data_IF_535366674185
#
_entry.id   IF_535366674185
#
_cell.length_a   1.000
_cell.length_b   1.000
_cell.length_c   1.000
_cell.angle_alpha   90.00
_cell.angle_beta   90.00
_cell.angle_gamma   90.00
#
_symmetry.space_group_name_H-M   'P 1'
#
loop_
_entity.id
_entity.type
_entity.pdbx_description
1 polymer ?
#
# COMPACT_ATOMS: atom_id res chain seq x y z
N UNK A 1 32.15 -11.44 10.66
CA UNK A 1 30.98 -12.71 10.07
C UNK A 1 31.56 -12.92 9.15
N UNK A 2 31.75 -13.80 8.05
CA UNK A 2 31.64 -14.03 6.52
C UNK A 2 30.17 -14.60 6.17
N UNK A 3 29.75 -13.65 4.89
CA UNK A 3 28.11 -13.96 4.65
C UNK A 3 28.01 -15.74 4.46
N UNK A 4 29.33 -16.19 3.93
CA UNK A 4 28.78 -17.96 3.75
C UNK A 4 28.44 -18.43 5.03
N UNK A 5 29.04 -18.07 6.29
CA UNK A 5 28.88 -18.58 7.33
C UNK A 5 27.48 -18.38 8.20
N UNK A 6 26.66 -17.21 7.75
CA UNK A 6 25.43 -16.70 7.92
C UNK A 6 24.58 -17.62 6.79
N UNK A 7 24.44 -17.74 5.74
CA UNK A 7 23.77 -18.37 5.13
C UNK A 7 23.76 -19.74 4.84
N UNK A 8 25.33 -20.68 5.08
CA UNK A 8 24.77 -22.16 6.26
C UNK A 8 24.62 -22.56 7.43
N UNK A 9 23.46 -20.93 8.15
CA UNK A 9 22.49 -20.86 8.93
C UNK A 9 20.72 -21.62 8.54
N UNK A 10 20.84 -21.36 7.10
CA UNK A 10 19.49 -21.24 6.91
C UNK A 10 18.72 -22.53 7.03
N UNK A 11 17.39 -22.49 7.76
CA UNK A 11 16.57 -23.04 8.20
C UNK A 11 15.49 -23.37 7.12
N UNK A 12 15.73 -24.15 5.87
CA UNK A 12 14.78 -24.32 4.73
C UNK A 12 13.30 -24.84 5.13
N UNK A 13 13.55 -25.94 5.79
CA UNK A 13 12.20 -26.31 5.94
C UNK A 13 11.11 -25.55 7.55
N UNK A 14 12.19 -24.59 7.91
CA UNK A 14 10.77 -23.68 8.81
C UNK A 14 10.53 -22.68 7.85
N UNK A 15 11.54 -21.90 7.28
CA UNK A 15 11.01 -21.09 5.96
C UNK A 15 9.94 -21.46 5.20
N UNK A 16 9.98 -22.42 4.90
CA UNK A 16 8.31 -22.90 3.89
C UNK A 16 7.63 -23.19 5.23
N UNK A 17 7.42 -23.21 5.89
CA UNK A 17 6.41 -23.81 7.24
C UNK A 17 5.84 -22.58 7.63
N UNK A 18 6.57 -21.50 7.96
CA UNK A 18 6.01 -20.28 8.08
C UNK A 18 5.45 -19.37 6.82
N UNK A 19 6.07 -19.79 5.71
CA UNK A 19 5.06 -19.44 4.54
C UNK A 19 3.69 -20.06 4.53
N UNK A 20 3.93 -21.35 4.34
CA UNK A 20 2.27 -21.98 4.29
C UNK A 20 1.41 -21.76 5.64
N UNK A 21 1.89 -21.67 6.71
CA UNK A 21 1.18 -20.94 7.39
C UNK A 21 0.35 -19.98 7.28
N UNK A 22 1.34 -18.66 7.16
CA UNK A 22 0.62 -17.15 6.79
C UNK A 22 -0.19 -17.57 5.61
N UNK A 23 0.04 -18.16 4.39
CA UNK A 23 -1.05 -18.10 3.28
C UNK A 23 -2.31 -19.44 3.72
N UNK A 24 -2.21 -20.01 5.52
CA UNK A 24 -3.39 -20.52 5.39
C UNK A 24 -4.22 -19.56 6.07
N UNK A 25 -3.48 -18.51 7.21
CA UNK A 25 -3.88 -17.60 7.95
C UNK A 25 -4.92 -16.63 6.74
N UNK A 26 -6.13 -16.40 6.92
CA UNK A 26 -7.10 -15.59 6.13
C UNK A 26 -6.86 -14.30 6.89
N UNK A 27 -6.89 -13.29 6.28
CA UNK A 27 -6.39 -11.53 6.96
C UNK A 27 -6.99 -10.74 5.90
N UNK A 28 -8.35 -10.39 5.84
CA UNK A 28 -8.60 -9.68 4.55
C UNK A 28 -8.13 -8.12 5.59
N UNK A 29 -8.42 -6.85 4.89
CA UNK A 29 -8.23 -5.82 5.80
C UNK A 29 -9.50 -5.49 6.41
N UNK A 30 -9.19 -5.50 7.94
CA UNK A 30 -10.12 -5.35 9.09
C UNK A 30 -10.00 -6.77 9.86
N UNK A 31 -9.03 -7.70 9.50
CA UNK A 31 -8.88 -8.71 9.99
C UNK A 31 -7.92 -9.59 10.39
N UNK A 32 -6.43 -8.55 10.69
CA UNK A 32 -5.03 -8.87 10.51
C UNK A 32 -4.65 -9.22 12.02
N UNK A 33 -5.43 -9.32 13.24
CA UNK A 33 -4.99 -10.05 14.29
C UNK A 33 -4.48 -11.33 14.37
N UNK A 34 -4.76 -12.73 13.22
CA UNK A 34 -4.53 -13.66 13.79
C UNK A 34 -3.07 -13.83 12.90
N UNK A 35 -2.65 -12.96 11.92
CA UNK A 35 -1.46 -12.71 11.84
C UNK A 35 -0.52 -11.83 12.45
N UNK A 36 -0.97 -11.11 13.50
CA UNK A 36 0.06 -10.46 13.99
C UNK A 36 0.46 -11.57 15.52
N UNK A 37 -0.85 -12.21 15.70
CA UNK A 37 0.06 -13.17 16.92
C UNK A 37 0.34 -14.14 16.46
N UNK A 38 0.48 -15.18 15.59
CA UNK A 38 1.86 -15.45 14.72
C UNK A 38 2.63 -15.22 15.04
N UNK A 39 2.52 -13.86 13.97
CA UNK A 39 4.14 -13.31 14.09
C UNK A 39 4.77 -12.79 15.32
N UNK A 40 4.13 -12.46 16.21
CA UNK A 40 4.54 -12.05 18.04
C UNK A 40 5.13 -13.55 18.17
N UNK A 41 4.64 -14.57 17.81
CA UNK A 41 4.80 -15.59 18.27
C UNK A 41 6.21 -15.82 17.91
N UNK A 42 6.75 -15.82 16.45
CA UNK A 42 7.51 -15.74 15.65
C UNK A 42 9.22 -15.10 16.44
N UNK A 43 8.52 -13.74 16.58
CA UNK A 43 9.57 -12.61 16.99
C UNK A 43 9.83 -13.35 18.97
N UNK A 44 9.15 -14.00 19.60
CA UNK A 44 9.20 -14.58 20.76
C UNK A 44 10.21 -15.63 20.74
N UNK A 45 10.41 -16.44 19.81
CA UNK A 45 10.91 -17.53 19.32
C UNK A 45 12.16 -16.86 19.17
N UNK A 46 12.39 -15.93 18.10
CA UNK A 46 13.79 -15.32 18.16
C UNK A 46 14.25 -14.53 19.21
N UNK A 47 13.41 -14.77 20.60
CA UNK A 47 14.30 -13.95 21.65
C UNK A 47 14.12 -12.47 21.09
N UNK A 48 13.61 -11.79 20.64
CA UNK A 48 12.89 -10.24 20.10
C UNK A 48 11.99 -9.45 21.12
N UNK A 49 11.92 -8.44 21.66
CA UNK A 49 11.22 -7.75 22.21
C UNK A 49 10.03 -7.42 21.57
N UNK A 50 8.77 -8.24 21.53
CA UNK A 50 7.73 -7.61 21.19
C UNK A 50 6.80 -6.94 21.70
N UNK A 51 5.96 -5.80 20.91
CA UNK A 51 5.48 -4.82 21.17
C UNK A 51 3.95 -5.08 20.00
N UNK A 52 2.82 -4.71 20.58
CA UNK A 52 1.36 -4.40 19.74
C UNK A 52 1.06 -3.34 20.03
N UNK A 53 0.42 -2.68 18.71
CA UNK A 53 0.40 -0.99 19.19
C UNK A 53 -1.23 -1.52 18.06
N UNK A 54 -2.27 -1.34 19.00
CA UNK A 54 -3.65 -1.26 18.80
C UNK A 54 -4.34 -0.12 17.83
N UNK A 55 -4.28 -0.18 16.23
CA UNK A 55 -4.56 0.18 15.33
C UNK A 55 -6.11 1.08 15.50
N UNK A 56 -6.74 -0.21 15.64
CA UNK A 56 -8.33 0.05 15.78
C UNK A 56 -8.68 -1.35 16.88
N UNK A 57 -9.99 -1.23 17.07
CA UNK A 57 -10.15 -2.51 18.16
C UNK A 57 -9.80 -3.78 16.89
N UNK A 58 -9.15 -5.03 17.12
CA UNK A 58 -8.82 -6.25 16.90
C UNK A 58 -7.86 -6.31 15.83
N UNK A 59 -7.14 -4.82 15.35
CA UNK A 59 -6.70 -4.62 14.55
C UNK A 59 -5.05 -4.01 15.32
N UNK A 60 -3.99 -5.20 15.79
CA UNK A 60 -3.23 -4.46 16.03
C UNK A 60 -1.92 -4.89 15.03
N UNK A 61 -0.90 -3.69 14.92
CA UNK A 61 0.22 -3.37 14.14
C UNK A 61 0.85 -4.58 15.32
N UNK A 62 2.23 -5.46 14.69
CA UNK A 62 2.93 -6.38 15.55
C UNK A 62 4.42 -6.08 15.31
N UNK A 63 5.19 -5.44 16.28
CA UNK A 63 6.72 -5.28 16.71
C UNK A 63 7.48 -6.05 17.42
N UNK A 64 8.73 -6.36 16.58
CA UNK A 64 9.74 -6.77 16.94
C UNK A 64 10.81 -6.57 17.15
N UNK A 65 11.88 -6.42 18.07
CA UNK A 65 13.09 -5.61 17.96
C UNK A 65 13.83 -6.57 18.36
N UNK A 66 14.97 -6.61 17.93
CA UNK A 66 16.27 -7.16 18.53
C UNK A 66 17.38 -6.13 18.75
N UNK A 67 17.77 -5.89 19.72
CA UNK A 67 18.64 -4.82 20.44
C UNK A 67 19.77 -5.46 19.56
N UNK A 68 20.52 -4.84 19.59
CA UNK A 68 22.17 -4.39 18.99
C UNK A 68 22.49 -3.89 20.55
N UNK A 69 24.32 -3.42 20.03
CA UNK A 69 24.88 -2.63 21.32
C UNK A 69 24.48 -1.59 21.19
N UNK A 70 23.32 -0.65 20.57
CA UNK A 70 23.27 0.93 20.32
C UNK A 70 24.14 1.66 19.47
N UNK A 71 25.61 1.55 19.47
CA UNK A 71 26.19 2.14 18.41
C UNK A 71 26.36 2.06 17.39
N UNK A 72 25.04 1.72 16.57
CA UNK A 72 24.73 1.38 14.95
C UNK A 72 23.22 2.07 14.56
N UNK A 73 23.27 2.33 13.43
CA UNK A 73 21.79 2.76 12.26
C UNK A 73 21.07 1.75 13.03
N UNK A 74 19.62 1.69 13.33
CA UNK A 74 18.49 1.07 13.13
C UNK A 74 18.16 0.57 12.04
N UNK A 75 18.01 -0.54 11.55
CA UNK A 75 17.24 -1.00 10.33
C UNK A 75 16.16 -1.79 10.42
N UNK A 76 14.74 -1.28 10.02
CA UNK A 76 13.45 -1.87 9.80
C UNK A 76 13.06 -2.92 8.98
N UNK A 77 12.72 -3.76 8.70
CA UNK A 77 11.76 -4.82 7.64
C UNK A 77 10.14 -4.44 7.98
N UNK A 78 9.76 -3.90 7.19
CA UNK A 78 8.32 -3.56 7.40
C UNK A 78 7.53 -4.30 6.17
N UNK A 79 6.43 -4.76 6.50
CA UNK A 79 5.03 -5.51 5.41
C UNK A 79 3.84 -5.44 6.36
N UNK A 80 3.41 -5.81 5.62
CA UNK A 80 1.06 -5.14 5.59
C UNK A 80 1.08 -6.87 5.73
N UNK A 81 0.28 -7.35 6.86
CA UNK A 81 -0.70 -8.14 7.00
C UNK A 81 -1.57 -8.86 6.22
N UNK A 82 -2.54 -7.73 5.82
CA UNK A 82 -3.82 -7.85 4.89
C UNK A 82 -3.46 -7.94 3.56
N UNK A 83 -4.72 -8.78 3.02
CA UNK A 83 -4.59 -9.52 1.50
C UNK A 83 -5.83 -9.23 1.12
N UNK A 84 -6.12 -9.08 -0.39
CA UNK A 84 -7.55 -9.15 -0.96
C UNK A 84 -7.81 -10.88 -0.98
N UNK A 85 -9.12 -10.37 -0.82
CA UNK A 85 -10.42 -11.43 -0.80
C UNK A 85 -10.53 -12.37 -1.59
N UNK A 86 -9.00 -13.35 -2.03
CA UNK A 86 -8.80 -13.88 -2.82
C UNK A 86 -8.82 -15.80 -2.69
N UNK A 87 -10.27 -16.51 -2.66
CA UNK A 87 -9.44 -17.67 -2.63
C UNK A 87 -8.55 -18.73 -3.39
N UNK A 88 -7.44 -18.43 -2.67
CA UNK A 88 -6.00 -19.24 -3.74
C UNK A 88 -6.00 -20.50 -2.27
N UNK A 89 -6.03 -21.61 -2.79
CA UNK A 89 -5.62 -22.56 -2.12
C UNK A 89 -4.54 -22.95 -1.59
N UNK A 90 -3.30 -23.40 -0.38
CA UNK A 90 -2.14 -23.03 -0.06
C UNK A 90 -1.67 -24.69 -1.15
N UNK A 91 -0.83 -24.34 -1.48
CA UNK A 91 0.32 -25.36 -2.19
C UNK A 91 1.15 -25.38 -2.05
N UNK A 92 2.43 -26.66 -1.72
CA UNK A 92 3.23 -26.57 -1.49
C UNK A 92 4.11 -27.32 -2.90
N UNK A 93 4.96 -26.61 -4.12
CA UNK A 93 5.89 -27.62 -4.73
C UNK A 93 7.47 -27.83 -4.41
N UNK A 94 8.34 -28.96 -5.03
CA UNK A 94 9.46 -28.49 -4.47
C UNK A 94 10.03 -27.19 -4.76
N UNK A 95 9.95 -26.10 -5.66
CA UNK A 95 10.82 -24.63 -5.74
C UNK A 95 9.49 -23.82 -5.24
N UNK A 96 8.15 -23.81 -4.77
CA UNK A 96 7.17 -22.65 -4.88
C UNK A 96 6.21 -23.27 -3.43
N UNK A 97 5.92 -21.71 -2.72
CA UNK A 97 4.80 -22.05 -2.39
C UNK A 97 3.30 -21.00 -3.03
N UNK A 98 2.37 -21.42 -2.80
CA UNK A 98 1.23 -20.80 -3.38
C UNK A 98 0.03 -20.42 -2.63
N UNK A 99 -0.61 -19.92 -2.26
CA UNK A 99 -1.70 -19.13 -1.08
C UNK A 99 -1.74 -17.46 -1.01
N UNK A 100 -3.16 -17.38 -0.34
CA UNK A 100 -3.54 -16.44 -0.25
C UNK A 100 -2.35 -14.71 0.47
N UNK A 101 -2.27 -14.15 -0.62
CA UNK A 101 -1.70 -13.00 -0.08
C UNK A 101 0.03 -13.16 -0.02
N UNK A 102 0.26 -14.17 -0.39
CA UNK A 102 1.85 -14.56 -0.32
C UNK A 102 2.74 -13.51 -1.01
N UNK A 103 2.21 -12.95 -2.21
CA UNK A 103 3.25 -12.89 -3.34
C UNK A 103 2.82 -10.77 -3.10
N UNK A 104 1.56 -10.42 -2.49
CA UNK A 104 1.68 -9.02 -1.58
C UNK A 104 1.32 -9.16 -0.46
N UNK A 105 2.09 -9.24 0.95
CA UNK A 105 3.35 -9.48 0.60
C UNK A 105 3.34 -9.96 2.08
N UNK A 106 2.48 -11.23 2.24
CA UNK A 106 3.12 -12.20 3.32
C UNK A 106 4.56 -12.92 3.58
N UNK A 107 4.76 -13.14 2.14
CA UNK A 107 5.96 -13.90 1.71
C UNK A 107 7.06 -13.24 2.16
N UNK A 108 7.11 -11.74 2.37
CA UNK A 108 8.54 -11.03 2.98
C UNK A 108 8.61 -11.78 4.89
N UNK A 109 7.51 -11.71 5.61
CA UNK A 109 7.75 -11.89 6.99
C UNK A 109 8.82 -13.19 7.20
N UNK A 110 8.53 -13.84 6.34
CA UNK A 110 9.19 -15.34 6.29
C UNK A 110 10.55 -15.38 5.84
N UNK A 111 10.49 -14.47 5.34
CA UNK A 111 12.26 -14.13 4.95
C UNK A 111 12.85 -13.29 5.91
N UNK A 112 12.33 -12.02 5.90
CA UNK A 112 12.87 -11.11 7.73
C UNK A 112 13.28 -11.86 8.63
N UNK A 113 11.92 -12.77 9.18
CA UNK A 113 12.56 -13.74 10.29
C UNK A 113 13.70 -14.81 10.32
N UNK A 114 13.66 -15.41 9.22
CA UNK A 114 14.80 -16.47 8.66
C UNK A 114 16.08 -15.61 8.32
N UNK A 115 16.46 -14.03 7.88
CA UNK A 115 17.28 -13.41 7.96
C UNK A 115 18.02 -13.38 9.04
N UNK A 116 16.87 -12.55 10.14
CA UNK A 116 16.92 -12.89 11.84
C UNK A 116 17.89 -13.96 12.53
N UNK A 117 17.09 -15.01 12.60
CA UNK A 117 17.22 -16.17 12.60
C UNK A 117 18.76 -16.53 12.25
N UNK A 118 19.30 -16.85 11.15
CA UNK A 118 20.40 -16.79 10.59
C UNK A 118 21.50 -15.75 10.99
N UNK A 119 21.35 -14.34 11.88
CA UNK A 119 21.97 -13.74 12.22
C UNK A 119 22.07 -14.23 13.41
N UNK A 120 21.37 -14.81 14.02
CA UNK A 120 21.43 -14.84 15.36
C UNK A 120 22.49 -16.33 15.90
N UNK A 121 21.95 -17.55 15.07
CA UNK A 121 22.59 -18.56 14.74
C UNK A 121 23.78 -18.28 14.50
N UNK A 122 24.49 -17.13 13.77
CA UNK A 122 25.38 -17.26 13.74
C UNK A 122 26.50 -16.21 14.54
N UNK A 123 25.80 -16.08 15.67
CA UNK A 123 26.05 -14.85 16.41
C UNK A 123 27.06 -13.95 16.29
N UNK A 124 26.40 -13.14 14.95
CA UNK A 124 26.71 -11.87 14.74
C UNK A 124 26.47 -10.84 15.74
N UNK A 125 26.94 -10.20 15.57
CA UNK A 125 27.08 -9.27 17.05
C UNK A 125 26.66 -7.90 16.05
N UNK A 126 25.45 -7.14 16.18
CA UNK A 126 24.82 -5.93 15.84
C UNK A 126 25.25 -4.71 17.07
N UNK A 127 25.79 -4.09 15.88
CA UNK A 127 25.70 -2.35 16.49
C UNK A 127 24.28 -1.56 16.73
N UNK A 128 23.56 -1.65 15.60
CA UNK A 128 22.24 -1.27 15.59
C UNK A 128 21.45 -1.95 15.75
N UNK A 129 20.15 -1.76 16.42
CA UNK A 129 18.78 -2.61 16.37
C UNK A 129 18.29 -3.14 15.01
N UNK A 130 17.75 -4.26 15.38
CA UNK A 130 17.43 -4.80 13.87
C UNK A 130 15.33 -4.19 14.35
N UNK A 131 14.53 -4.19 13.46
CA UNK A 131 13.39 -4.20 14.11
C UNK A 131 12.16 -4.77 13.01
N UNK A 132 11.54 -5.65 13.27
CA UNK A 132 10.36 -6.63 12.05
C UNK A 132 9.29 -5.99 12.52
N UNK A 133 8.33 -5.34 11.37
CA UNK A 133 7.34 -4.69 11.83
C UNK A 133 5.97 -5.03 11.02
N UNK A 134 4.72 -5.85 11.21
CA UNK A 134 3.55 -6.27 10.56
C UNK A 134 2.73 -4.91 11.07
N UNK A 135 2.40 -4.64 9.79
CA UNK A 135 0.85 -3.47 10.00
C UNK A 135 -0.19 -3.59 9.24
N UNK A 136 -1.23 -3.38 9.80
CA UNK A 136 -2.62 -3.16 9.32
C UNK A 136 -3.39 -2.60 8.33
N UNK A 137 -3.75 -2.70 7.48
CA UNK A 137 -4.59 -1.83 6.23
C UNK A 137 -3.95 -1.10 5.76
N UNK A 138 -3.29 -1.47 4.42
CA UNK A 138 -2.47 -1.33 3.33
C UNK A 138 -3.87 -1.88 1.96
N UNK A 139 -4.04 -2.61 1.91
CA UNK A 139 -5.37 -3.21 0.82
C UNK A 139 -6.52 -2.32 0.39
N UNK A 140 -7.23 -2.11 1.53
CA UNK A 140 -8.05 -1.36 0.98
C UNK A 140 -7.62 -0.03 1.22
N UNK A 141 -8.32 0.61 0.39
CA UNK A 141 -7.71 2.11 0.05
C UNK A 141 -8.77 3.29 0.55
N UNK A 142 -9.70 3.05 0.53
CA UNK A 142 -10.84 4.58 1.10
C UNK A 142 -11.99 3.42 1.21
N UNK A 143 -12.75 4.17 1.66
CA UNK A 143 -15.11 4.02 1.58
C UNK A 143 -15.25 4.41 0.81
N UNK A 144 -15.34 4.28 -0.18
CA UNK A 144 -16.03 4.90 -1.50
C UNK A 144 -17.50 3.96 -2.24
N UNK A 145 -18.96 4.71 -1.75
CA UNK A 145 -20.14 4.23 -1.93
C UNK A 145 -19.90 2.57 -1.93
N UNK A 146 -20.13 2.04 -3.25
CA UNK A 146 -20.75 0.51 -3.46
C UNK A 146 -19.38 -0.42 -3.18
N UNK A 147 -18.23 0.49 -3.69
CA UNK A 147 -16.57 -0.31 -3.85
C UNK A 147 -15.82 -0.54 -3.00
N UNK A 148 -16.67 -0.71 -1.78
CA UNK A 148 -15.79 -1.30 -0.88
C UNK A 148 -17.05 -1.39 -0.28
N UNK A 149 -16.73 -2.78 0.81
CA UNK A 149 -17.87 -3.44 2.06
C UNK A 149 -18.02 -3.45 3.06
N UNK A 150 -16.66 -2.31 4.14
CA UNK A 150 -16.78 -2.49 5.24
C UNK A 150 -16.39 -1.16 5.47
N UNK A 151 -16.04 -1.12 7.06
CA UNK A 151 -15.69 0.26 7.70
C UNK A 151 -14.15 0.36 8.07
N UNK A 152 -13.80 -0.29 7.70
CA UNK A 152 -11.81 -0.37 8.07
C UNK A 152 -11.35 0.67 7.13
N UNK A 153 -10.36 1.17 8.09
CA UNK A 153 -9.61 2.28 7.54
C UNK A 153 -8.10 1.28 6.69
N UNK A 154 -7.70 1.80 5.70
CA UNK A 154 -6.66 0.96 4.85
C UNK A 154 -5.68 2.17 4.55
N UNK A 155 -5.24 2.04 3.23
CA UNK A 155 -3.98 3.22 3.04
C UNK A 155 -3.04 3.23 3.56
N UNK A 156 -2.13 2.17 4.01
CA UNK A 156 -0.90 2.30 5.25
C UNK A 156 -1.39 2.79 6.35
N UNK A 157 -2.94 2.88 6.98
CA UNK A 157 -2.90 2.97 8.15
C UNK A 157 -2.10 2.85 9.43
N UNK A 158 -1.71 1.15 9.18
CA UNK A 158 -0.32 0.60 10.02
C UNK A 158 0.35 1.64 9.94
N UNK A 159 1.28 1.54 9.21
CA UNK A 159 2.39 2.18 9.28
C UNK A 159 2.61 3.89 9.35
N UNK A 160 1.23 4.21 8.96
CA UNK A 160 1.40 6.02 9.60
C UNK A 160 1.46 5.61 11.24
N UNK A 161 0.31 4.67 11.81
CA UNK A 161 -0.23 4.80 13.21
C UNK A 161 1.46 4.26 14.06
N UNK A 162 2.30 3.36 13.46
CA UNK A 162 3.51 2.84 13.44
C UNK A 162 4.37 4.26 14.00
N UNK A 163 4.66 4.92 12.76
CA UNK A 163 5.22 6.04 12.83
C UNK A 163 5.18 7.16 13.57
N UNK A 164 3.73 7.36 14.01
CA UNK A 164 3.37 8.33 15.14
C UNK A 164 3.05 8.26 16.56
N UNK A 165 3.62 7.12 16.68
CA UNK A 165 3.60 6.23 18.29
C UNK A 165 5.24 5.79 18.31
N UNK A 166 5.92 6.56 17.68
CA UNK A 166 7.67 6.47 18.06
C UNK A 166 8.22 5.45 17.04
N UNK A 167 7.70 4.32 16.69
CA UNK A 167 8.56 3.37 15.90
C UNK A 167 9.37 3.40 14.99
N UNK A 168 10.77 4.60 14.87
CA UNK A 168 11.24 4.88 13.84
C UNK A 168 12.59 3.95 14.14
N UNK A 169 13.36 4.13 12.19
CA UNK A 169 14.30 3.16 11.84
C UNK A 169 14.95 4.31 10.99
N UNK A 170 16.72 3.87 11.42
CA UNK A 170 17.37 5.03 9.97
C UNK A 170 17.51 4.44 8.62
N UNK A 171 17.04 3.29 8.43
CA UNK A 171 16.66 2.31 7.32
C UNK A 171 15.45 1.86 7.33
N UNK A 172 14.66 1.62 6.05
CA UNK A 172 13.41 0.46 6.31
C UNK A 172 13.45 -0.51 4.56
N UNK A 173 13.63 -1.57 4.72
CA UNK A 173 13.26 -2.25 3.77
C UNK A 173 11.55 -2.67 3.97
N UNK A 174 11.23 -2.44 2.96
CA UNK A 174 9.65 -3.18 2.53
C UNK A 174 9.52 -4.31 1.30
N UNK A 175 9.05 -5.58 1.66
CA UNK A 175 9.48 -6.84 0.59
C UNK A 175 8.27 -7.39 -0.42
N UNK A 176 7.56 -5.84 -0.54
CA UNK A 176 6.30 -5.74 -1.59
C UNK A 176 7.01 -6.54 -3.12
N UNK A 177 6.75 -7.12 -3.98
CA UNK A 177 6.43 -7.32 -5.05
C UNK A 177 7.59 -6.95 -5.87
N UNK A 178 8.65 -7.03 -6.51
CA UNK A 178 9.68 -6.46 -7.17
C UNK A 178 10.41 -7.01 -8.24
N UNK A 179 9.90 -8.58 -8.23
CA UNK A 179 10.57 -9.31 -9.20
C UNK A 179 12.32 -9.30 -8.08
N UNK A 180 12.63 -8.97 -7.42
CA UNK A 180 13.50 -9.34 -6.43
C UNK A 180 14.68 -8.00 -6.90
N UNK A 181 14.13 -7.35 -7.69
CA UNK A 181 14.87 -5.84 -7.59
C UNK A 181 14.77 -4.68 -6.80
N UNK A 182 15.57 -4.17 -6.54
CA UNK A 182 15.65 -2.82 -5.51
C UNK A 182 15.20 -1.75 -5.95
N UNK A 183 13.71 -1.13 -5.33
CA UNK A 183 13.00 -0.50 -5.98
C UNK A 183 13.43 1.04 -5.00
N UNK A 184 14.41 2.03 -5.43
CA UNK A 184 14.85 3.01 -4.33
C UNK A 184 14.02 4.49 -4.85
N UNK A 185 12.03 4.22 -5.69
CA UNK A 185 11.28 5.26 -5.51
C UNK A 185 9.92 4.68 -6.04
N UNK A 186 9.24 5.30 -5.48
CA UNK A 186 7.62 5.26 -5.31
C UNK A 186 6.83 6.15 -5.96
N UNK A 187 5.99 6.07 -6.87
CA UNK A 187 4.77 7.36 -7.34
C UNK A 187 3.54 7.40 -5.92
N UNK A 188 3.60 8.65 -5.80
CA UNK A 188 2.42 9.07 -4.82
C UNK A 188 1.32 8.51 -5.63
N UNK A 189 0.03 8.46 -4.57
CA UNK A 189 -1.22 8.42 -5.36
C UNK A 189 -1.92 9.59 -5.05
N UNK A 190 -3.20 9.93 -5.49
CA UNK A 190 -4.38 10.93 -5.53
C UNK A 190 -5.41 10.07 -6.02
N UNK A 191 -6.57 10.05 -5.28
CA UNK A 191 -7.77 9.20 -5.34
C UNK A 191 -8.60 10.65 -5.31
N UNK A 192 -9.42 10.70 -6.42
CA UNK A 192 -10.50 12.08 -6.65
C UNK A 192 -11.74 11.54 -6.74
N UNK A 193 -12.54 11.86 -6.37
CA UNK A 193 -14.09 12.24 -6.91
C UNK A 193 -14.62 13.06 -7.46
N UNK A 194 -14.81 12.81 -8.78
CA UNK A 194 -15.56 14.11 -9.31
C UNK A 194 -16.56 13.99 -9.51
N UNK A 195 -17.92 14.79 -8.78
CA UNK A 195 -19.79 14.98 -9.07
C UNK A 195 -19.60 16.06 -10.20
N UNK A 196 -20.63 14.96 -10.95
CA UNK A 196 -20.98 15.82 -12.41
C UNK A 196 -23.07 15.83 -11.95
N UNK A 197 -23.25 17.13 -11.63
CA UNK A 197 -24.45 17.10 -11.85
C UNK A 197 -24.73 17.70 -13.07
N UNK A 198 -26.05 17.61 -13.67
CA UNK A 198 -26.80 17.88 -15.08
C UNK A 198 -28.29 17.36 -15.39
N UNK A 199 -28.69 18.10 -16.43
CA UNK A 199 -30.02 18.15 -16.83
C UNK A 199 -30.19 16.11 -17.07
N UNK A 200 -31.81 15.70 -16.12
CA UNK A 200 -32.03 14.77 -15.97
C UNK A 200 -32.22 13.50 -17.60
N UNK A 201 -31.86 14.47 -18.48
CA UNK A 201 -32.15 13.45 -19.92
C UNK A 201 -30.29 13.04 -20.05
N UNK A 202 -29.52 13.79 -19.62
CA UNK A 202 -28.59 13.87 -20.43
C UNK A 202 -27.35 13.83 -19.19
N UNK A 203 -27.34 14.16 -18.21
CA UNK A 203 -26.23 13.92 -17.04
C UNK A 203 -25.25 12.74 -16.98
N UNK A 204 -25.61 11.80 -17.38
CA UNK A 204 -24.37 10.60 -17.37
C UNK A 204 -23.88 10.66 -18.97
N UNK A 205 -24.27 10.74 -20.10
CA UNK A 205 -23.46 11.48 -21.38
C UNK A 205 -22.66 12.75 -21.23
N UNK A 206 -23.21 13.91 -20.22
CA UNK A 206 -22.75 15.21 -19.77
C UNK A 206 -21.02 14.75 -18.92
N UNK A 207 -21.47 13.81 -17.45
CA UNK A 207 -19.91 13.09 -17.12
C UNK A 207 -19.18 12.66 -18.11
N UNK A 208 -19.86 11.40 -19.03
CA UNK A 208 -18.57 10.68 -20.00
C UNK A 208 -17.78 11.74 -20.79
N UNK A 209 -18.48 13.53 -21.44
CA UNK A 209 -17.47 14.13 -21.34
C UNK A 209 -16.43 14.82 -20.68
N UNK A 210 -17.10 14.88 -19.27
CA UNK A 210 -16.06 15.23 -18.03
C UNK A 210 -14.77 14.10 -18.04
N UNK A 211 -15.39 12.84 -17.67
CA UNK A 211 -14.66 11.75 -17.93
C UNK A 211 -13.23 11.49 -19.44
N UNK A 212 -13.93 11.79 -20.08
CA UNK A 212 -12.86 12.04 -21.37
C UNK A 212 -11.89 13.07 -21.30
N UNK A 213 -12.01 14.15 -21.07
CA UNK A 213 -11.12 15.52 -20.83
C UNK A 213 -10.13 15.04 -20.09
N UNK A 214 -10.65 14.74 -18.08
CA UNK A 214 -9.68 14.12 -17.26
C UNK A 214 -8.71 13.30 -18.08
N UNK A 215 -9.46 12.01 -18.96
CA UNK A 215 -8.43 11.06 -19.15
C UNK A 215 -7.23 11.50 -20.37
N UNK A 216 -7.92 12.87 -21.40
CA UNK A 216 -7.20 13.92 -22.45
C UNK A 216 -6.03 14.54 -21.19
N UNK A 217 -6.22 14.96 -20.43
CA UNK A 217 -5.29 15.47 -19.35
C UNK A 217 -3.96 15.15 -19.08
N UNK A 218 -4.15 13.74 -18.92
CA UNK A 218 -2.77 12.70 -19.03
C UNK A 218 -1.56 13.44 -20.30
N UNK A 219 -1.83 13.78 -21.07
CA UNK A 219 -0.67 13.77 -21.83
C UNK A 219 0.01 15.30 -21.58
N UNK A 220 -0.99 16.05 -21.07
CA UNK A 220 -0.11 17.56 -20.63
C UNK A 220 0.30 17.36 -19.46
N UNK A 221 -0.19 16.18 -18.43
CA UNK A 221 0.25 16.02 -17.10
C UNK A 221 2.00 15.33 -17.04
N UNK A 222 1.78 14.43 -18.03
CA UNK A 222 3.24 14.29 -18.47
C UNK A 222 4.15 15.15 -18.57
N UNK A 223 3.84 15.95 -20.02
CA UNK A 223 4.80 17.29 -20.46
C UNK A 223 4.72 18.16 -19.20
N UNK A 224 4.27 18.07 -18.12
CA UNK A 224 4.20 19.26 -17.71
C UNK A 224 5.24 18.72 -16.02
N UNK A 225 5.21 17.72 -16.02
CA UNK A 225 5.79 16.66 -14.58
C UNK A 225 6.63 15.70 -15.35
N UNK A 226 7.65 15.86 -16.26
CA UNK A 226 8.58 14.95 -16.82
C UNK A 226 9.70 13.98 -15.89
N UNK A 227 9.83 12.63 -16.02
CA UNK A 227 10.61 12.45 -14.88
C UNK A 227 11.44 10.79 -15.71
N UNK A 228 12.58 11.22 -14.94
CA UNK A 228 13.26 9.75 -16.17
C UNK A 228 12.81 8.07 -15.42
N UNK A 229 12.55 8.01 -14.60
CA UNK A 229 11.82 6.38 -14.59
C UNK A 229 10.78 6.41 -13.64
N UNK A 230 9.97 7.84 -13.27
CA UNK A 230 8.34 7.39 -13.00
C UNK A 230 7.57 8.00 -13.78
N UNK A 231 6.25 7.46 -14.73
CA UNK A 231 5.49 7.70 -15.24
C UNK A 231 4.32 8.70 -14.61
N UNK A 232 3.70 9.94 -14.74
CA UNK A 232 2.42 10.35 -14.12
C UNK A 232 1.64 9.55 -14.97
N UNK A 233 0.76 9.16 -14.24
CA UNK A 233 -0.87 8.55 -15.36
C UNK A 233 -2.12 8.95 -14.61
N UNK A 234 -2.77 8.95 -15.34
CA UNK A 234 -4.55 9.29 -14.94
C UNK A 234 -5.13 8.29 -15.65
N UNK A 235 -6.27 7.65 -14.43
CA UNK A 235 -6.71 6.58 -14.72
C UNK A 235 -8.87 6.89 -14.66
N UNK A 236 -9.29 6.55 -15.22
CA UNK A 236 -10.52 6.44 -14.74
C UNK A 236 -10.71 5.23 -14.24
N UNK A 237 -10.59 5.22 -12.70
CA UNK A 237 -11.08 3.97 -11.93
C UNK A 237 -12.70 3.14 -12.47
N UNK A 238 -13.46 3.92 -12.32
CA UNK A 238 -15.22 4.05 -11.83
C UNK A 238 -15.91 5.21 -12.52
N UNK A 239 -17.09 4.88 -13.31
CA UNK A 239 -18.19 6.13 -13.24
C UNK A 239 -19.51 5.60 -13.00
N UNK A 240 -20.05 5.96 -11.22
CA UNK A 240 -21.24 5.69 -11.30
C UNK A 240 -22.30 6.82 -10.69
N UNK A 241 -23.28 6.35 -11.54
CA UNK A 241 -24.72 7.66 -11.75
C UNK A 241 -26.13 7.14 -12.26
N UNK A 242 -27.33 7.65 -11.69
CA UNK A 242 -28.54 7.74 -12.11
C UNK A 242 -29.10 6.31 -11.88
N UNK A 243 -30.10 5.70 -12.02
CA UNK A 243 -31.07 5.03 -11.40
C UNK A 243 -31.85 4.03 -12.55
N UNK A 244 -31.23 2.87 -13.17
CA UNK A 244 -31.53 1.77 -14.18
C UNK A 244 -33.40 2.31 -14.05
N UNK A 245 -34.33 2.05 -12.90
CA UNK A 245 -35.29 1.23 -12.87
C UNK A 245 -36.38 3.12 -12.49
N UNK A 246 -35.69 4.08 -12.54
CA UNK A 246 -36.28 5.53 -12.36
C UNK A 246 -35.58 6.55 -13.27
N UNK A 247 -35.13 6.65 -14.73
CA UNK A 247 -34.15 7.13 -15.41
C UNK A 247 -34.40 8.51 -14.63
N UNK A 248 -33.50 9.38 -14.59
CA UNK A 248 -33.36 11.27 -14.50
C UNK A 248 -34.10 11.47 -13.15
N UNK A 249 -33.76 10.65 -12.55
CA UNK A 249 -34.03 10.57 -10.92
C UNK A 249 -32.43 10.43 -10.43
N UNK A 250 -32.37 11.35 -9.09
CA UNK A 250 -30.97 11.95 -8.82
C UNK A 250 -30.24 12.57 -10.15
N UNK A 251 -30.07 13.60 -10.89
CA UNK A 251 -29.03 13.50 -12.45
C UNK A 251 -27.79 13.64 -11.58
N UNK A 252 -27.13 13.43 -11.15
CA UNK A 252 -25.74 12.78 -10.88
C UNK A 252 -25.19 11.54 -11.18
N UNK A 253 -23.94 12.12 -11.74
CA UNK A 253 -22.82 10.91 -12.05
C UNK A 253 -21.51 11.38 -11.10
N UNK A 254 -21.00 10.06 -10.83
CA UNK A 254 -19.68 10.14 -10.00
C UNK A 254 -18.42 9.73 -10.87
N UNK A 255 -17.43 10.30 -10.88
CA UNK A 255 -16.16 9.80 -11.51
C UNK A 255 -15.40 9.50 -10.49
N UNK A 256 -15.00 8.35 -10.81
CA UNK A 256 -13.44 7.78 -9.89
C UNK A 256 -12.15 8.18 -10.40
N UNK A 257 -11.29 8.72 -10.29
CA UNK A 257 -9.94 9.20 -10.53
C UNK A 257 -8.77 8.65 -9.73
N UNK A 258 -7.78 8.09 -10.28
CA UNK A 258 -6.39 7.28 -9.83
C UNK A 258 -5.26 8.52 -10.64
N UNK A 259 -4.95 9.37 -9.77
CA UNK A 259 -3.74 9.97 -10.12
C UNK A 259 -2.34 9.74 -9.71
N UNK A 260 -1.24 8.38 -9.99
CA UNK A 260 -0.42 8.71 -10.29
C UNK A 260 0.56 9.88 -10.00
N UNK A 261 1.25 10.18 -8.59
CA UNK A 261 2.20 11.34 -9.14
C UNK A 261 3.28 11.37 -8.71
N UNK A 262 3.98 12.32 -9.07
CA UNK A 262 5.65 12.45 -8.72
C UNK A 262 5.89 12.30 -7.53
N UNK A 263 7.17 12.52 -6.82
CA UNK A 263 7.18 12.52 -5.19
C UNK A 263 7.15 13.84 -5.02
N UNK A 264 7.35 14.76 -5.89
CA UNK A 264 7.38 16.18 -5.48
C UNK A 264 5.82 17.10 -5.92
N UNK A 265 5.08 16.36 -6.56
CA UNK A 265 3.99 16.54 -6.84
C UNK A 265 3.14 16.71 -5.79
N UNK A 266 2.90 18.21 -5.05
CA UNK A 266 1.66 17.86 -3.83
C UNK A 266 0.04 17.45 -4.73
N UNK A 267 -0.86 16.62 -3.77
CA UNK A 267 -1.68 16.19 -3.95
C UNK A 267 -3.21 17.71 -4.37
N UNK A 268 -2.78 19.21 -3.79
CA UNK A 268 -3.44 20.31 -4.07
C UNK A 268 -3.58 20.55 -5.38
N UNK A 269 -1.49 20.35 -6.14
CA UNK A 269 -1.85 20.20 -7.42
C UNK A 269 -2.73 19.82 -8.43
N UNK A 270 -2.43 18.51 -7.99
CA UNK A 270 -3.69 17.82 -8.83
C UNK A 270 -4.92 17.66 -8.88
N UNK A 271 -5.60 18.20 -7.98
CA UNK A 271 -7.04 18.96 -7.22
C UNK A 271 -7.11 20.18 -8.37
N UNK A 272 -6.31 21.27 -7.81
CA UNK A 272 -6.56 22.27 -9.06
C UNK A 272 -6.86 21.77 -10.70
N UNK A 273 -5.55 21.18 -11.28
CA UNK A 273 -5.60 20.48 -12.33
C UNK A 273 -7.02 19.86 -12.93
N UNK A 274 -7.42 18.97 -12.08
CA UNK A 274 -8.79 18.60 -12.57
C UNK A 274 -9.64 19.46 -12.18
N UNK A 275 -9.62 20.10 -11.07
CA UNK A 275 -10.65 21.39 -10.99
C UNK A 275 -10.37 22.39 -12.20
N UNK A 276 -9.64 23.03 -13.24
CA UNK A 276 -9.07 23.41 -14.10
C UNK A 276 -9.84 22.71 -15.40
N UNK A 277 -9.51 21.13 -15.43
CA UNK A 277 -9.90 20.63 -16.48
C UNK A 277 -11.77 20.23 -16.65
N UNK A 278 -12.59 20.19 -15.41
CA UNK A 278 -13.78 19.97 -14.89
C UNK A 278 -14.29 21.43 -15.91
N UNK A 279 -13.48 22.73 -15.14
CA UNK A 279 -14.13 24.14 -15.40
C UNK A 279 -14.13 24.17 -16.95
N UNK A 280 -12.95 23.62 -17.64
CA UNK A 280 -12.84 24.10 -19.49
C UNK A 280 -14.72 22.94 -20.25
N UNK A 281 -14.82 22.05 -19.46
CA UNK A 281 -16.04 21.02 -19.70
C UNK A 281 -17.25 21.93 -19.52
N UNK A 282 -17.31 21.96 -18.50
CA UNK A 282 -18.64 23.20 -17.89
C UNK A 282 -18.37 24.19 -18.50
N UNK A 283 -17.46 24.97 -18.79
CA UNK A 283 -18.10 26.57 -19.82
C UNK A 283 -18.68 25.53 -21.29
N UNK A 284 -18.08 25.21 -21.89
CA UNK A 284 -18.93 24.60 -23.00
C UNK A 284 -20.44 23.95 -23.02
N UNK A 285 -20.46 23.44 -21.96
CA UNK A 285 -21.55 22.27 -21.38
C UNK A 285 -22.66 23.28 -21.57
N UNK A 286 -22.44 24.66 -20.04
CA UNK A 286 -23.21 24.91 -19.99
C UNK A 286 -24.66 24.74 -18.92
N UNK A 287 -25.17 23.40 -18.47
CA UNK A 287 -25.96 22.94 -18.05
C UNK A 287 -25.29 22.07 -17.33
N UNK A 288 -24.10 22.22 -16.91
CA UNK A 288 -23.63 20.71 -15.63
C UNK A 288 -23.17 22.03 -14.63
N UNK A 289 -22.42 21.18 -13.88
CA UNK A 289 -21.64 21.12 -12.69
C UNK A 289 -20.56 20.77 -12.46
N UNK A 290 -19.40 20.82 -12.03
CA UNK A 290 -18.65 19.83 -11.79
C UNK A 290 -17.89 20.17 -10.29
N UNK A 291 -17.75 18.89 -9.43
CA UNK A 291 -16.78 19.56 -8.04
C UNK A 291 -16.22 17.96 -8.19
N UNK A 292 -14.76 18.94 -7.62
CA UNK A 292 -13.46 17.86 -7.34
C UNK A 292 -13.43 17.56 -5.75
N UNK A 293 -13.66 16.48 -5.23
CA UNK A 293 -12.77 16.24 -3.96
C UNK A 293 -11.99 15.00 -3.89
N UNK A 294 -10.86 15.25 -3.00
CA UNK A 294 -9.58 14.14 -2.87
C UNK A 294 -10.25 13.15 -1.76
N UNK A 295 -9.75 12.04 -1.92
CA UNK A 295 -10.70 11.32 -0.29
C UNK A 295 -9.13 10.43 0.21
N UNK A 296 -8.25 10.12 -1.05
CA UNK A 296 -7.25 10.02 -0.45
C UNK A 296 -6.07 10.29 -1.41
N UNK A 297 -4.85 10.66 -0.23
CA UNK A 297 -3.59 10.67 -1.08
C UNK A 297 -2.49 10.21 -0.31
N UNK A 298 -1.72 9.67 -0.87
CA UNK A 298 -0.30 8.91 -0.45
C UNK A 298 1.12 9.62 -0.96
N UNK A 299 1.79 10.04 -0.26
CA UNK A 299 2.87 10.62 -1.06
C UNK A 299 4.07 9.71 -1.70
N UNK A 300 4.81 10.10 -3.09
CA UNK A 300 5.23 9.20 -3.59
C UNK A 300 7.23 9.81 -2.50
N UNK A 301 8.09 8.83 -3.12
CA UNK A 301 9.25 8.79 -2.85
C UNK A 301 10.08 8.22 -3.86
N UNK A 302 11.65 9.22 -3.41
CA UNK A 302 12.54 8.53 -4.30
C UNK A 302 13.88 8.45 -3.25
N UNK A 303 15.00 7.65 -3.29
CA UNK A 303 16.18 7.88 -2.47
C UNK A 303 17.23 7.56 -3.52
N UNK A 304 18.58 8.45 -3.53
CA UNK A 304 19.24 8.29 -4.15
C UNK A 304 20.35 7.01 -4.39
N UNK A 305 20.45 6.57 -5.56
CA UNK A 305 21.49 5.46 -5.64
C UNK A 305 22.73 5.37 -4.76
N UNK A 306 23.20 6.26 -4.39
CA UNK A 306 24.29 6.01 -3.16
C UNK A 306 23.88 6.19 -1.82
N UNK A 307 22.13 5.96 -1.43
CA UNK A 307 22.00 5.66 0.12
C UNK A 307 22.54 4.61 0.37
N UNK A 308 22.78 4.79 1.99
CA UNK A 308 23.66 3.95 2.78
C UNK A 308 22.49 2.52 2.82
N UNK A 309 21.14 2.76 2.52
CA UNK A 309 20.23 1.51 2.03
C UNK A 309 20.23 0.41 1.30
N UNK A 310 20.80 1.13 -0.12
CA UNK A 310 20.88 0.59 -1.42
C UNK A 310 22.19 -0.22 -1.61
#
# INVERSE_FOLDING_TARGET
>A
VKSKQVLAKLDRAHLIEMTRNLADIVTITGEEQPVAEYLGGEFERLGMEVEYQEVEEGRPNVIGILRGSGDGPVLMFNGHMDHFDNPEPTRVTKDRVYGRGLVNMKCAFPCYITAVDMLIKAKVKLKGDIIISGVVGEIEKAQINRFHGKSYRGAGVGARYLMDHGIMADMCIIGEPTGLHMQIGNAGLVWAEVTVEGPAKTFVLKACEVAKAIQAWEADYQKQFPHPFMLPTVQIGAIDGGNPFKPGTNPVTKIYVIVKTLPDVPPLVIQRELERVCAGVVAREKDITAAVKLYLTTGGYEIPESDYVV
#
